data_IF_097166012872
#
_entry.id   IF_097166012872
#
_cell.length_a   1.000
_cell.length_b   1.000
_cell.length_c   1.000
_cell.angle_alpha   90.00
_cell.angle_beta   90.00
_cell.angle_gamma   90.00
#
_symmetry.space_group_name_H-M   'P 1'
#
loop_
_entity.id
_entity.type
_entity.pdbx_description
1 polymer ?
#
# COMPACT_ATOMS: atom_id res chain seq x y z
N UNK A 1 4.90 18.96 -3.54
CA UNK A 1 4.61 18.20 -5.29
C UNK A 1 2.50 18.34 -5.48
N UNK A 2 2.50 18.27 -6.46
CA UNK A 2 0.93 18.56 -6.53
C UNK A 2 0.62 17.69 -6.48
N UNK A 3 0.63 15.92 -7.23
CA UNK A 3 0.40 14.68 -6.89
C UNK A 3 0.28 14.71 -4.80
N UNK A 4 1.28 15.20 -3.98
CA UNK A 4 1.02 14.85 -3.16
C UNK A 4 -0.35 15.71 -2.10
N UNK A 5 -0.72 17.16 -2.51
CA UNK A 5 -1.50 17.67 -2.47
C UNK A 5 -3.02 17.41 -2.66
N UNK A 6 -3.04 16.63 -4.15
CA UNK A 6 -4.12 15.91 -4.68
C UNK A 6 -4.59 14.57 -3.26
N UNK A 7 -3.60 14.16 -3.60
CA UNK A 7 -3.81 12.95 -2.75
C UNK A 7 -4.47 12.55 -1.07
N UNK A 8 -3.77 14.08 -0.87
CA UNK A 8 -4.44 14.30 0.50
C UNK A 8 -5.85 14.83 0.71
N UNK A 9 -6.22 15.40 -0.19
CA UNK A 9 -7.67 15.95 -0.91
C UNK A 9 -8.67 14.84 -1.02
N UNK A 10 -7.95 13.74 -1.63
CA UNK A 10 -8.76 12.47 -1.80
C UNK A 10 -9.06 11.32 -0.41
N UNK A 11 -7.83 11.32 0.28
CA UNK A 11 -8.09 11.14 1.45
C UNK A 11 -8.40 11.50 2.60
N UNK A 12 -8.70 12.98 2.57
CA UNK A 12 -9.29 12.97 3.25
C UNK A 12 -11.33 13.34 2.77
N UNK A 13 -11.15 13.81 2.09
CA UNK A 13 -12.71 12.93 1.43
C UNK A 13 -13.21 11.93 2.07
N UNK A 14 -12.63 10.88 2.06
CA UNK A 14 -13.04 9.83 2.56
C UNK A 14 -12.68 9.27 3.95
N UNK A 15 -11.95 9.36 4.96
CA UNK A 15 -11.36 9.34 6.30
C UNK A 15 -12.41 10.56 6.98
N UNK A 16 -12.54 11.96 6.75
CA UNK A 16 -13.27 12.68 7.44
C UNK A 16 -14.54 12.44 7.89
N UNK A 17 -15.52 12.05 6.83
CA UNK A 17 -16.86 11.57 6.84
C UNK A 17 -16.79 10.23 8.02
N UNK A 18 -15.94 9.57 8.06
CA UNK A 18 -16.34 8.34 8.95
C UNK A 18 -15.83 8.43 10.25
N UNK A 19 -14.78 9.52 10.78
CA UNK A 19 -14.44 10.04 11.57
C UNK A 19 -15.54 10.99 12.71
N UNK A 20 -16.05 11.59 11.50
CA UNK A 20 -17.27 12.81 11.85
C UNK A 20 -16.47 14.45 11.86
N UNK A 21 -14.82 14.26 12.05
CA UNK A 21 -14.14 15.77 12.04
C UNK A 21 -13.22 16.13 10.87
N UNK A 22 -12.25 17.25 11.17
CA UNK A 22 -11.39 17.07 9.89
C UNK A 22 -10.01 16.70 10.63
N UNK A 23 -9.35 15.91 9.56
CA UNK A 23 -7.91 15.42 9.67
C UNK A 23 -6.98 16.79 9.68
N UNK A 24 -5.76 16.19 11.07
CA UNK A 24 -5.00 17.32 11.68
C UNK A 24 -3.62 16.90 10.41
N UNK A 25 -3.40 17.94 9.30
CA UNK A 25 -2.38 17.93 8.48
C UNK A 25 -1.48 18.03 8.55
N UNK A 26 -0.07 17.86 8.73
CA UNK A 26 1.12 18.50 8.66
C UNK A 26 2.00 17.84 7.59
N UNK A 27 2.96 19.14 7.10
CA UNK A 27 3.33 19.15 6.17
C UNK A 27 5.26 19.13 6.52
N UNK A 28 5.58 18.48 6.18
CA UNK A 28 7.05 18.62 6.29
C UNK A 28 8.31 18.67 4.82
N UNK A 29 9.38 18.47 4.39
CA UNK A 29 9.87 18.96 2.73
C UNK A 29 10.06 17.07 2.79
N UNK A 30 9.29 16.17 3.16
CA UNK A 30 9.72 15.19 2.11
C UNK A 30 8.24 14.54 2.21
N UNK A 31 7.59 14.47 3.61
CA UNK A 31 6.40 13.70 4.28
C UNK A 31 5.14 14.63 4.50
N UNK A 32 4.14 14.60 4.05
CA UNK A 32 2.65 14.95 4.57
C UNK A 32 2.31 13.91 5.55
N UNK A 33 2.11 14.23 6.61
CA UNK A 33 1.14 13.39 7.96
C UNK A 33 -0.22 13.59 8.53
N UNK A 34 -1.14 13.04 8.12
CA UNK A 34 -2.35 12.94 8.01
C UNK A 34 -2.60 12.61 9.83
N UNK A 35 -3.21 13.05 10.49
CA UNK A 35 -3.48 12.52 11.63
C UNK A 35 -5.17 12.78 13.10
N UNK A 36 -5.56 11.95 13.50
CA UNK A 36 -6.97 12.02 14.22
C UNK A 36 -6.47 11.64 16.31
N UNK A 37 -7.14 12.61 16.40
CA UNK A 37 -6.88 12.49 18.14
C UNK A 37 -7.82 10.73 18.80
N UNK A 38 -6.69 10.06 19.47
CA UNK A 38 -7.54 8.62 19.43
C UNK A 38 -8.57 8.93 20.88
N UNK A 39 -8.64 9.90 21.38
CA UNK A 39 -9.57 9.96 22.36
C UNK A 39 -11.39 10.44 22.01
N UNK A 40 -11.24 10.81 20.40
CA UNK A 40 -11.91 11.62 19.87
C UNK A 40 -12.83 10.38 19.19
N UNK A 41 -11.87 8.99 19.07
CA UNK A 41 -12.22 8.20 17.79
C UNK A 41 -11.75 6.98 18.52
N UNK A 42 -11.78 6.60 19.27
CA UNK A 42 -12.06 5.01 20.50
C UNK A 42 -12.68 4.01 19.86
N UNK A 43 -13.67 4.08 19.28
CA UNK A 43 -14.14 3.10 18.26
C UNK A 43 -13.43 2.73 16.80
N UNK A 44 -13.08 4.01 16.36
CA UNK A 44 -12.22 3.58 15.02
C UNK A 44 -11.53 3.01 15.58
N UNK A 45 -10.73 3.67 16.04
CA UNK A 45 -9.34 3.23 16.87
C UNK A 45 -9.18 1.35 17.21
N UNK A 46 -10.26 1.01 17.62
CA UNK A 46 -10.73 -0.23 18.34
C UNK A 46 -10.88 -1.21 17.09
N UNK A 47 -11.58 -0.76 16.56
CA UNK A 47 -11.89 -1.75 15.00
C UNK A 47 -10.72 -1.62 14.07
N UNK A 48 -9.73 -0.67 14.41
CA UNK A 48 -8.62 -0.30 12.87
C UNK A 48 -7.47 -1.92 13.53
N UNK A 49 -8.19 -1.57 15.07
CA UNK A 49 -6.44 -2.64 16.05
C UNK A 49 -7.19 -4.13 15.91
N UNK A 50 -8.23 -4.37 15.48
CA UNK A 50 -9.08 -5.49 15.73
C UNK A 50 -8.29 -5.95 14.42
N UNK A 51 -8.79 -5.15 12.98
CA UNK A 51 -8.72 -5.61 11.61
C UNK A 51 -6.85 -5.81 11.53
N UNK A 52 -6.30 -5.24 12.14
CA UNK A 52 -4.73 -5.08 11.64
C UNK A 52 -3.92 -5.90 12.30
N UNK A 53 -5.05 -6.64 13.90
CA UNK A 53 -4.54 -7.36 14.67
C UNK A 53 -3.11 -6.50 15.16
N UNK A 54 -1.95 -7.66 16.03
CA UNK A 54 -1.40 -6.98 17.54
C UNK A 54 -0.69 -5.88 17.19
N UNK A 55 -0.06 -6.30 16.01
CA UNK A 55 0.89 -5.56 15.02
C UNK A 55 1.03 -4.04 14.41
N UNK A 56 0.98 -3.09 15.43
CA UNK A 56 1.01 -1.42 15.09
C UNK A 56 2.04 -1.22 14.35
N UNK A 57 3.07 -1.60 13.67
CA UNK A 57 4.77 -1.18 13.43
C UNK A 57 4.38 -2.27 11.76
N UNK A 58 4.73 -1.43 10.69
CA UNK A 58 4.90 -1.88 9.33
C UNK A 58 5.22 -3.09 9.11
N UNK A 59 6.47 -3.32 9.93
CA UNK A 59 7.04 -4.69 9.69
C UNK A 59 6.93 -5.88 10.65
N UNK A 60 5.60 -5.52 11.38
CA UNK A 60 4.92 -6.64 12.15
C UNK A 60 3.35 -6.95 11.57
N UNK A 61 2.39 -6.21 11.21
CA UNK A 61 1.32 -5.83 10.90
C UNK A 61 1.06 -7.31 9.78
N UNK A 62 0.10 -7.41 10.53
CA UNK A 62 -0.93 -8.95 9.40
C UNK A 62 -2.33 -8.22 9.36
N UNK A 63 -2.91 -8.81 8.06
CA UNK A 63 -3.70 -9.10 7.80
C UNK A 63 -4.94 -9.80 9.39
N UNK A 64 -5.80 -9.84 9.87
CA UNK A 64 -6.70 -10.67 10.96
C UNK A 64 -7.29 -11.78 9.90
N UNK A 65 -7.36 -12.63 9.68
CA UNK A 65 -7.93 -13.72 9.56
C UNK A 65 -9.41 -13.95 9.38
N UNK A 66 -10.34 -12.81 9.93
CA UNK A 66 -11.63 -12.52 10.00
C UNK A 66 -11.68 -11.47 8.62
N UNK A 67 -10.48 -11.14 8.17
CA UNK A 67 -11.13 -10.20 7.02
C UNK A 67 -11.41 -11.09 6.01
N UNK A 68 -10.23 -12.66 5.64
CA UNK A 68 -10.67 -13.37 4.38
C UNK A 68 -12.27 -13.71 4.38
N UNK A 69 -12.85 -13.26 5.74
CA UNK A 69 -14.69 -14.02 6.03
C UNK A 69 -15.65 -12.76 5.10
N UNK A 70 -14.77 -11.57 5.03
CA UNK A 70 -15.67 -10.31 4.77
C UNK A 70 -16.47 -10.47 2.96
N UNK A 71 -17.38 -9.65 2.70
CA UNK A 71 -17.49 -9.51 1.32
C UNK A 71 -16.41 -9.61 0.19
N UNK A 72 -16.77 -9.60 -1.10
CA UNK A 72 -15.68 -9.12 -1.82
C UNK A 72 -15.43 -7.57 -2.38
N UNK A 73 -16.66 -7.28 -2.13
CA UNK A 73 -16.50 -5.86 -2.18
C UNK A 73 -15.86 -5.06 -0.51
N UNK A 74 -16.11 -5.29 0.31
CA UNK A 74 -14.85 -4.97 1.59
C UNK A 74 -13.77 -5.41 1.18
N UNK A 75 -13.73 -6.57 0.50
CA UNK A 75 -12.01 -7.13 0.33
C UNK A 75 -11.35 -6.04 -0.44
N UNK A 76 -12.45 -5.76 -1.59
CA UNK A 76 -11.79 -4.55 -2.61
C UNK A 76 -11.70 -3.10 -1.98
N UNK A 77 -12.37 -2.95 -1.59
CA UNK A 77 -12.40 -1.76 -0.39
C UNK A 77 -10.98 -1.54 0.10
N UNK A 78 -10.82 -2.81 0.76
CA UNK A 78 -9.46 -2.70 1.73
C UNK A 78 -8.30 -2.54 0.81
N UNK A 79 -8.22 -3.44 -0.01
CA UNK A 79 -7.03 -3.63 -0.85
C UNK A 79 -6.58 -2.16 -1.99
N UNK A 80 -8.03 -1.76 -2.06
CA UNK A 80 -7.96 -0.14 -2.68
C UNK A 80 -7.08 0.57 -1.35
N UNK A 81 -7.70 0.61 -0.20
CA UNK A 81 -7.23 1.80 0.40
C UNK A 81 -5.22 0.98 1.18
N UNK A 82 -5.03 0.05 1.11
CA UNK A 82 -3.59 -0.07 0.58
C UNK A 82 -3.00 0.06 -0.37
N UNK A 83 -3.77 -0.05 -1.54
CA UNK A 83 -3.05 0.08 -3.04
C UNK A 83 -2.55 1.77 -3.00
N UNK A 84 -4.01 2.62 -2.46
CA UNK A 84 -3.70 4.14 -2.18
C UNK A 84 -2.10 4.87 -1.69
N UNK A 85 -1.75 3.92 -0.46
CA UNK A 85 -0.50 4.46 0.47
C UNK A 85 0.93 3.57 -0.05
N UNK A 86 0.33 2.33 -0.31
CA UNK A 86 1.66 1.55 -0.70
C UNK A 86 1.71 1.37 -2.24
N UNK A 87 0.99 1.58 -3.41
CA UNK A 87 0.67 1.22 -4.44
C UNK A 87 1.19 2.45 -5.32
N UNK A 88 1.80 1.78 -6.45
CA UNK A 88 3.05 2.50 -7.59
C UNK A 88 2.37 1.86 -8.89
N UNK A 89 2.19 2.59 -10.10
CA UNK A 89 2.33 2.01 -11.45
C UNK A 89 3.62 2.35 -12.20
N UNK A 90 3.82 1.34 -12.66
CA UNK A 90 4.68 1.51 -14.16
C UNK A 90 4.36 0.83 -15.39
N UNK A 91 5.24 1.26 -15.92
CA UNK A 91 5.75 0.25 -17.73
C UNK A 91 6.41 -1.16 -17.07
N UNK A 92 5.82 -2.16 -17.55
CA UNK A 92 6.68 -3.29 -17.74
C UNK A 92 7.62 -3.53 -18.58
N UNK A 93 8.47 -4.00 -17.90
CA UNK A 93 10.29 -4.35 -19.06
C UNK A 93 9.89 -5.40 -19.92
N UNK A 94 10.24 -4.67 -20.86
CA UNK A 94 10.13 -6.09 -21.90
C UNK A 94 10.12 -7.71 -22.07
N UNK A 95 11.34 -7.44 -20.71
CA UNK A 95 12.40 -8.79 -20.41
C UNK A 95 10.70 -9.86 -20.16
N UNK A 96 9.65 -9.00 -19.64
CA UNK A 96 8.67 -9.42 -19.24
C UNK A 96 7.51 -10.29 -20.04
N UNK A 97 7.50 -10.04 -21.19
CA UNK A 97 6.75 -10.40 -23.06
C UNK A 97 5.51 -9.06 -22.93
N UNK A 98 5.64 -8.42 -22.55
CA UNK A 98 4.74 -7.35 -22.88
C UNK A 98 4.95 -6.08 -22.97
N UNK A 99 5.11 -5.52 -24.20
CA UNK A 99 5.53 -4.38 -24.35
C UNK A 99 4.59 -3.14 -24.01
N UNK A 100 4.60 -2.25 -23.06
CA UNK A 100 3.58 -1.55 -23.25
C UNK A 100 2.65 -1.64 -21.75
N UNK A 101 2.69 -2.30 -21.38
CA UNK A 101 1.86 -3.15 -20.54
C UNK A 101 2.26 -2.48 -18.92
N UNK A 102 1.51 -2.06 -18.12
CA UNK A 102 1.48 -1.18 -16.91
C UNK A 102 1.12 -2.60 -16.05
N UNK A 103 2.10 -2.13 -14.67
CA UNK A 103 1.58 -3.21 -13.25
C UNK A 103 1.38 -2.09 -12.45
N UNK A 104 0.43 -2.57 -11.62
CA UNK A 104 0.51 -2.21 -10.34
C UNK A 104 1.32 -2.86 -9.70
N UNK A 105 2.31 -2.50 -8.76
CA UNK A 105 3.43 -2.93 -8.00
C UNK A 105 2.75 -2.39 -6.34
N UNK A 106 2.44 -3.15 -5.30
CA UNK A 106 2.25 -3.17 -3.88
C UNK A 106 3.65 -3.23 -2.88
N UNK A 107 3.94 -2.61 -2.81
CA UNK A 107 5.07 -2.76 -1.72
C UNK A 107 5.25 -2.69 -0.19
N UNK A 108 5.79 -3.14 0.39
CA UNK A 108 5.82 -3.48 1.99
C UNK A 108 6.98 -3.34 2.55
N UNK A 109 7.81 -2.70 2.68
CA UNK A 109 8.79 -2.51 3.14
C UNK A 109 9.88 -3.44 4.43
N UNK A 110 9.90 -4.70 4.51
CA UNK A 110 10.36 -5.42 5.66
C UNK A 110 9.37 -6.13 6.21
N UNK A 111 8.34 -6.55 5.39
CA UNK A 111 6.90 -7.53 5.69
C UNK A 111 6.66 -8.06 4.85
N UNK A 112 7.52 -9.21 4.86
CA UNK A 112 6.84 -10.12 3.61
C UNK A 112 5.57 -10.80 3.63
N UNK A 113 4.99 -11.57 5.13
CA UNK A 113 3.86 -11.87 5.57
C UNK A 113 2.59 -10.90 5.25
N UNK A 114 2.86 -9.65 5.19
CA UNK A 114 1.79 -8.06 4.95
C UNK A 114 1.38 -8.57 3.16
N UNK A 115 2.59 -9.17 2.62
CA UNK A 115 2.90 -8.68 1.11
C UNK A 115 2.41 -10.16 0.72
N UNK A 116 2.10 -11.51 1.50
CA UNK A 116 1.79 -12.75 1.13
C UNK A 116 0.13 -12.51 1.75
N UNK A 117 -0.16 -12.24 2.49
CA UNK A 117 -1.67 -11.62 3.17
C UNK A 117 -2.27 -10.76 2.10
N UNK A 118 -1.82 -9.54 0.96
CA UNK A 118 -2.26 -9.07 -0.02
C UNK A 118 -2.44 -9.79 -0.91
N UNK A 119 -1.60 -10.89 -1.44
CA UNK A 119 -1.65 -11.92 -2.63
C UNK A 119 -2.18 -12.78 -2.40
N UNK A 120 -2.94 -13.03 -0.94
CA UNK A 120 -4.08 -13.88 -1.23
C UNK A 120 -5.62 -13.02 -1.01
N UNK A 121 -5.21 -12.31 -0.23
CA UNK A 121 -6.23 -11.43 -0.43
C UNK A 121 -6.87 -10.67 -2.25
N UNK A 122 -6.13 -10.69 -2.64
CA UNK A 122 -5.91 -10.28 -3.99
C UNK A 122 -6.92 -11.76 -5.05
N UNK A 123 -6.15 -12.78 -4.53
CA UNK A 123 -6.67 -14.19 -4.93
C UNK A 123 -7.79 -14.30 -4.50
N UNK A 124 -8.09 -14.31 -3.44
CA UNK A 124 -9.56 -14.51 -2.65
C UNK A 124 -10.84 -13.22 -3.47
N UNK A 125 -10.51 -12.36 -4.28
CA UNK A 125 -11.72 -11.93 -5.26
C UNK A 125 -11.12 -11.89 -6.82
N UNK A 126 -10.95 -13.25 -7.50
CA UNK A 126 -10.15 -13.39 -8.49
C UNK A 126 -9.67 -12.54 -9.12
N UNK A 127 -8.53 -11.41 -8.62
CA UNK A 127 -7.52 -10.42 -9.17
C UNK A 127 -6.19 -11.60 -9.25
N UNK A 128 -6.05 -12.20 -10.55
CA UNK A 128 -4.33 -12.59 -10.43
C UNK A 128 -3.30 -12.11 -10.14
N UNK A 129 -2.37 -12.22 -9.40
CA UNK A 129 -0.93 -11.93 -9.14
C UNK A 129 0.11 -12.68 -10.10
N UNK A 130 0.46 -11.63 -10.69
CA UNK A 130 1.43 -12.00 -11.37
C UNK A 130 2.86 -12.73 -11.01
N UNK A 131 3.40 -11.74 -10.04
CA UNK A 131 4.51 -11.88 -9.55
C UNK A 131 4.88 -11.32 -7.78
N UNK A 132 5.05 -12.26 -6.59
CA UNK A 132 5.69 -11.88 -5.75
C UNK A 132 6.53 -12.26 -5.50
N UNK A 133 7.90 -10.91 -5.06
CA UNK A 133 8.78 -10.75 -5.17
C UNK A 133 9.39 -10.37 -3.60
N UNK A 134 10.29 -11.42 -3.17
CA UNK A 134 11.29 -11.55 -2.06
C UNK A 134 12.81 -10.36 -1.52
N UNK A 135 12.37 -9.59 -1.42
CA UNK A 135 13.57 -8.59 -0.92
C UNK A 135 13.91 -7.82 -2.52
N UNK A 136 13.35 -7.36 -3.26
CA UNK A 136 13.87 -6.83 -4.41
C UNK A 136 14.54 -5.67 -3.49
N UNK A 137 16.00 -5.25 -4.18
CA UNK A 137 16.76 -4.57 -3.89
C UNK A 137 16.33 -3.49 -4.59
N UNK A 138 16.33 -1.92 -4.30
CA UNK A 138 15.91 -0.92 -4.92
C UNK A 138 17.66 -0.40 -5.56
N UNK A 139 17.91 -0.85 -6.76
CA UNK A 139 18.66 -0.46 -7.48
C UNK A 139 18.50 1.03 -8.52
N UNK A 140 17.58 1.54 -7.82
CA UNK A 140 16.67 2.97 -8.61
C UNK A 140 18.00 3.73 -9.24
N UNK A 141 19.55 3.90 -8.35
CA UNK A 141 20.29 4.86 -8.55
C UNK A 141 21.42 4.58 -8.97
N UNK A 142 21.45 3.20 -8.99
CA UNK A 142 23.50 2.76 -9.42
C UNK A 142 24.28 2.80 -8.54
N UNK A 143 24.13 3.58 -7.47
CA UNK A 143 25.10 4.16 -6.43
C UNK A 143 25.25 3.15 -5.17
N UNK A 144 24.71 1.62 -5.60
CA UNK A 144 25.39 0.61 -4.19
C UNK A 144 26.09 0.63 -3.97
N UNK A 145 27.28 1.04 -4.42
CA UNK A 145 29.10 1.29 -3.54
C UNK A 145 28.59 2.38 -2.72
N UNK A 146 28.23 3.29 -2.93
CA UNK A 146 28.24 4.03 -1.99
C UNK A 146 27.29 4.07 -1.05
N UNK A 147 26.32 3.33 -1.09
CA UNK A 147 25.34 3.03 0.42
C UNK A 147 25.66 2.05 1.40
N UNK A 148 26.94 1.05 0.52
CA UNK A 148 27.37 -0.21 1.28
C UNK A 148 28.69 -0.07 2.33
N UNK A 149 28.83 0.95 2.24
CA UNK A 149 30.19 1.96 3.33
C UNK A 149 30.11 2.00 4.89
N UNK A 150 29.75 0.87 5.51
CA UNK A 150 29.91 1.16 6.32
C UNK A 150 28.28 1.31 7.87
N UNK A 151 26.67 0.38 6.29
CA UNK A 151 25.54 0.39 7.05
C UNK A 151 25.39 -0.69 7.39
N UNK A 152 24.85 -1.91 8.19
CA UNK A 152 24.48 -2.83 8.42
C UNK A 152 23.03 -2.67 8.31
N UNK A 153 22.56 -2.11 7.35
CA UNK A 153 20.90 -2.87 7.38
C UNK A 153 21.04 -2.19 5.57
N UNK A 154 21.61 -1.75 4.75
CA UNK A 154 21.71 -1.35 3.41
C UNK A 154 20.62 -2.25 2.65
N UNK A 155 20.28 -3.37 3.06
CA UNK A 155 18.91 -4.00 2.23
C UNK A 155 17.56 -3.56 2.94
N UNK A 156 17.30 -2.64 2.82
CA UNK A 156 15.78 -2.42 2.85
C UNK A 156 14.77 -3.33 2.18
N UNK A 157 14.66 -4.99 2.62
CA UNK A 157 14.03 -5.59 1.84
C UNK A 157 12.74 -5.20 0.91
N UNK A 158 12.49 -4.73 0.27
CA UNK A 158 11.17 -4.17 -0.17
C UNK A 158 10.37 -5.29 -1.24
N UNK A 159 9.69 -5.97 -0.16
CA UNK A 159 8.70 -7.11 -0.61
C UNK A 159 7.69 -6.58 -1.82
N UNK A 160 7.08 -7.42 -2.58
CA UNK A 160 6.36 -6.69 -3.64
C UNK A 160 5.59 -7.73 -4.38
N UNK A 161 4.30 -7.38 -4.09
CA UNK A 161 3.38 -8.47 -5.41
C UNK A 161 2.92 -7.12 -6.70
N UNK A 162 3.19 -7.62 -7.47
CA UNK A 162 2.82 -7.20 -9.02
C UNK A 162 1.36 -7.55 -9.79
N UNK A 163 0.83 -6.65 -10.61
CA UNK A 163 -0.26 -7.39 -10.86
C UNK A 163 -0.42 -6.15 -12.28
N UNK A 164 -1.45 -7.06 -13.56
CA UNK A 164 -1.16 -6.22 -14.41
C UNK A 164 -2.08 -5.27 -14.35
N UNK A 165 -2.27 -3.97 -14.59
CA UNK A 165 -2.81 -2.45 -14.60
C UNK A 165 -4.46 -2.93 -15.04
N UNK A 166 -4.46 -4.04 -15.84
CA UNK A 166 -6.01 -4.21 -16.40
C UNK A 166 -6.77 -4.96 -15.48
N UNK A 167 -6.07 -5.81 -15.23
CA UNK A 167 -6.43 -6.76 -13.98
C UNK A 167 -6.77 -6.05 -12.58
N UNK A 168 -5.72 -5.04 -12.36
CA UNK A 168 -6.12 -4.14 -10.75
C UNK A 168 -7.47 -3.69 -11.14
N UNK A 169 -7.62 -3.46 -12.19
CA UNK A 169 -9.16 -1.84 -12.66
C UNK A 169 -10.08 -2.54 -11.59
N UNK A 170 -10.44 -4.07 -11.22
CA UNK A 170 -11.54 -4.61 -10.23
C UNK A 170 -10.99 -4.00 -9.16
N UNK A 171 -10.30 -3.46 -8.33
CA UNK A 171 -9.65 -3.14 -7.02
C UNK A 171 -9.79 -1.65 -7.34
N UNK A 172 -8.72 -1.05 -8.24
CA UNK A 172 -8.63 0.18 -8.91
C UNK A 172 -7.89 1.14 -7.29
N UNK A 173 -8.32 2.39 -7.44
CA UNK A 173 -7.57 3.24 -6.58
C UNK A 173 -8.29 4.54 -6.24
N UNK A 174 -8.46 4.58 -4.86
CA UNK A 174 -9.51 5.95 -4.53
C UNK A 174 -8.46 7.53 -4.86
N UNK A 175 -7.22 7.39 -5.16
CA UNK A 175 -6.57 8.46 -5.46
C UNK A 175 -6.58 8.65 -6.80
N UNK A 176 -7.31 9.83 -7.48
CA UNK A 176 -7.27 9.82 -9.01
C UNK A 176 -6.52 9.44 -10.03
N UNK A 177 -5.33 10.34 -9.52
CA UNK A 177 -4.18 10.26 -10.52
C UNK A 177 -3.25 9.17 -10.49
N UNK A 178 -3.50 8.02 -9.83
CA UNK A 178 -3.21 6.70 -9.55
C UNK A 178 -4.77 5.98 -10.14
N UNK A 179 -5.26 6.18 -10.85
CA UNK A 179 -6.62 5.45 -11.38
C UNK A 179 -6.80 5.46 -12.96
N UNK A 180 -5.76 6.82 -13.34
CA UNK A 180 -5.60 7.40 -14.60
C UNK A 180 -4.53 6.20 -15.05
#
# INVERSE_FOLDING_TARGET
>A
SVYVKASTVDIRSIIEPLIGHDLTVTQSKHSTKMSFTKSNDEYVMRELMRLIGNGTHHSTMRMNPELFGITADEKKALLKGIADVTGYIRKSNIAFGQEGAHRVYIEIPGNWYMVIDIANMLKAIDVPVQTIDFGHPNFRDGKLVKYNEGKPNFWKKEHQVKIFANEFLAVGFNIQHKQE
#
